data_IF_876744357310
#
_entry.id   IF_876744357310
#
_cell.length_a   1.000
_cell.length_b   1.000
_cell.length_c   1.000
_cell.angle_alpha   90.00
_cell.angle_beta   90.00
_cell.angle_gamma   90.00
#
_symmetry.space_group_name_H-M   'P 1'
#
loop_
_entity.id
_entity.type
_entity.pdbx_description
1 polymer ?
#
# COMPACT_ATOMS: atom_id res chain seq x y z
N UNK A 1 23.43 33.49 -13.94
CA UNK A 1 22.47 34.46 -13.52
C UNK A 1 21.83 33.80 -11.97
N UNK A 2 21.32 32.62 -11.92
CA UNK A 2 20.71 32.50 -9.80
C UNK A 2 21.59 32.84 -9.15
N UNK A 3 22.98 32.20 -9.69
CA UNK A 3 24.05 32.11 -8.37
C UNK A 3 24.65 33.76 -8.20
N UNK A 4 24.39 34.99 -8.27
CA UNK A 4 24.75 36.27 -7.62
C UNK A 4 22.88 36.92 -7.63
N UNK A 5 21.87 36.27 -7.55
CA UNK A 5 20.82 36.44 -7.22
C UNK A 5 20.87 36.54 -5.43
N UNK A 6 19.48 37.63 -4.97
CA UNK A 6 19.22 37.51 -3.86
C UNK A 6 17.98 36.77 -4.06
N UNK A 7 17.68 36.03 -2.94
CA UNK A 7 16.77 34.97 -2.66
C UNK A 7 15.59 35.73 -1.60
N UNK A 8 14.32 35.60 -2.02
CA UNK A 8 13.23 36.42 -0.99
C UNK A 8 11.76 35.37 -1.06
N UNK A 9 11.48 34.82 0.16
CA UNK A 9 10.28 34.35 0.00
C UNK A 9 9.14 35.29 -0.81
N UNK A 10 8.82 34.79 -1.06
CA UNK A 10 7.34 35.05 -2.08
C UNK A 10 6.54 34.54 -1.47
N UNK A 11 6.19 33.45 -1.08
CA UNK A 11 4.95 33.21 -0.34
C UNK A 11 5.28 31.74 0.29
N UNK A 12 4.68 31.67 1.13
CA UNK A 12 4.52 30.26 2.03
C UNK A 12 3.09 29.56 2.57
N UNK A 13 2.73 28.13 1.69
CA UNK A 13 1.48 27.92 1.94
C UNK A 13 1.81 26.87 2.57
N UNK A 14 0.61 26.50 3.74
CA UNK A 14 0.99 25.08 4.69
C UNK A 14 -0.90 24.62 4.35
N UNK A 15 -0.85 23.30 4.02
CA UNK A 15 -2.31 22.67 3.25
C UNK A 15 -2.18 21.39 3.84
N UNK A 16 -3.32 20.77 4.92
CA UNK A 16 -3.59 19.56 5.04
C UNK A 16 -4.03 18.85 3.84
N UNK A 17 -3.41 17.38 3.47
CA UNK A 17 -3.19 16.51 2.38
C UNK A 17 -3.18 15.08 3.26
N UNK A 18 -3.70 14.49 2.32
CA UNK A 18 -4.14 13.17 2.83
C UNK A 18 -3.35 12.10 1.92
N UNK A 19 -3.21 10.39 2.01
CA UNK A 19 -2.71 9.53 1.44
C UNK A 19 -3.47 8.40 1.16
N UNK A 20 -4.34 7.99 0.46
CA UNK A 20 -5.68 7.09 1.04
C UNK A 20 -4.79 5.62 0.95
N UNK A 21 -4.70 4.32 1.10
CA UNK A 21 -4.28 3.11 1.24
C UNK A 21 -4.81 2.56 0.00
N UNK A 22 -3.45 1.88 -1.02
CA UNK A 22 -3.97 1.45 -2.08
C UNK A 22 -5.05 0.20 -1.98
N UNK A 23 -5.76 -0.28 -3.41
CA UNK A 23 -6.01 -1.29 -2.98
C UNK A 23 -5.44 -2.43 -2.37
N UNK A 24 -6.16 -3.36 -2.59
CA UNK A 24 -5.24 -4.74 -2.21
C UNK A 24 -5.19 -5.77 -3.71
N UNK A 25 -3.82 -6.18 -3.56
CA UNK A 25 -3.04 -6.73 -4.53
C UNK A 25 -3.94 -7.91 -5.58
N UNK A 26 -4.08 -7.55 -7.45
CA UNK A 26 -4.04 -8.18 -8.01
C UNK A 26 -2.75 -8.59 -8.97
N UNK A 27 -2.84 -9.67 -9.80
CA UNK A 27 -2.21 -9.66 -10.14
C UNK A 27 -0.82 -9.32 -10.85
N UNK A 28 -1.35 -8.02 -11.64
CA UNK A 28 -0.77 -7.17 -11.90
C UNK A 28 0.01 -5.69 -11.30
N UNK A 29 -0.47 -5.38 -9.99
CA UNK A 29 -0.02 -4.48 -8.75
C UNK A 29 0.82 -5.03 -8.02
N UNK A 30 0.58 -6.84 -7.71
CA UNK A 30 1.53 -7.59 -7.03
C UNK A 30 2.82 -8.01 -7.42
N UNK A 31 3.22 -7.50 -9.48
CA UNK A 31 3.94 -7.76 -10.09
C UNK A 31 4.92 -6.16 -10.03
N UNK A 32 3.99 -5.18 -10.14
CA UNK A 32 4.78 -3.99 -9.95
C UNK A 32 5.52 -3.64 -8.84
N UNK A 33 4.54 -4.27 -7.19
CA UNK A 33 4.96 -4.18 -6.14
C UNK A 33 6.24 -4.45 -5.74
N UNK A 34 6.31 -6.03 -6.25
CA UNK A 34 7.44 -6.91 -6.11
C UNK A 34 8.35 -6.84 -7.09
N UNK A 35 8.48 -6.34 -7.91
CA UNK A 35 9.26 -5.70 -8.67
C UNK A 35 10.25 -4.60 -8.06
N UNK A 36 9.22 -3.34 -7.67
CA UNK A 36 9.98 -1.74 -6.99
C UNK A 36 10.42 -2.00 -5.47
N UNK A 37 9.86 -3.20 -4.96
CA UNK A 37 9.95 -3.59 -3.57
C UNK A 37 11.31 -4.48 -3.30
N UNK A 38 11.04 -5.69 -3.68
CA UNK A 38 11.52 -6.50 -3.49
C UNK A 38 13.07 -6.86 -4.71
N UNK A 39 12.55 -6.00 -5.98
CA UNK A 39 13.93 -6.81 -7.56
C UNK A 39 13.10 -8.07 -7.78
N UNK A 40 12.12 -8.48 -7.72
CA UNK A 40 11.70 -9.57 -7.81
C UNK A 40 10.84 -9.64 -10.00
N UNK A 41 11.87 -10.38 -10.93
CA UNK A 41 10.78 -10.24 -12.40
C UNK A 41 9.82 -10.75 -12.41
N UNK A 42 8.79 -10.78 -13.18
CA UNK A 42 7.35 -11.38 -12.84
C UNK A 42 7.52 -12.92 -12.72
N UNK A 43 8.27 -13.25 -13.45
CA UNK A 43 8.50 -14.98 -13.75
C UNK A 43 8.98 -15.48 -11.80
N UNK A 44 9.29 -14.67 -11.39
CA UNK A 44 10.51 -15.08 -9.91
C UNK A 44 8.62 -14.41 -8.79
N UNK A 45 8.42 -13.38 -9.09
CA UNK A 45 7.01 -13.37 -8.20
C UNK A 45 6.23 -14.46 -8.39
N UNK A 46 5.57 -14.81 -9.86
CA UNK A 46 4.72 -15.93 -10.15
C UNK A 46 5.01 -16.96 -9.34
N UNK A 47 6.20 -17.60 -9.41
CA UNK A 47 6.85 -18.57 -9.09
C UNK A 47 6.71 -19.20 -7.18
N UNK A 48 6.96 -17.92 -6.35
CA UNK A 48 7.04 -17.40 -5.40
C UNK A 48 5.61 -17.43 -4.81
N UNK A 49 4.86 -16.61 -5.92
CA UNK A 49 3.29 -16.89 -5.30
C UNK A 49 2.25 -18.33 -5.31
N UNK A 50 2.77 -18.67 -6.66
CA UNK A 50 2.45 -20.27 -6.55
C UNK A 50 2.62 -20.90 -5.53
N UNK A 51 3.92 -21.18 -5.07
CA UNK A 51 4.44 -21.97 -3.84
C UNK A 51 3.70 -21.59 -2.46
N UNK A 52 3.08 -20.12 -2.10
CA UNK A 52 2.46 -19.91 -1.16
C UNK A 52 0.75 -20.27 -1.04
N UNK A 53 0.23 -20.28 -2.39
CA UNK A 53 -0.64 -20.93 -2.56
C UNK A 53 -1.06 -22.19 -2.32
N UNK A 54 -0.10 -22.79 -2.93
CA UNK A 54 -0.06 -24.53 -2.87
C UNK A 54 0.31 -24.72 -1.73
N UNK A 55 1.18 -23.94 -0.68
CA UNK A 55 0.89 -24.10 0.40
C UNK A 55 -0.35 -23.25 1.86
N UNK A 56 -0.91 -23.00 1.23
CA UNK A 56 -2.59 -22.28 1.60
C UNK A 56 -2.47 -21.20 2.26
N UNK A 57 -1.12 -20.37 2.37
CA UNK A 57 -0.74 -18.69 2.51
C UNK A 57 -1.94 -17.99 2.12
N UNK A 58 -1.82 -17.74 1.02
CA UNK A 58 -2.18 -17.00 -0.41
C UNK A 58 -3.68 -17.13 -0.82
N UNK A 59 -4.53 -16.31 -1.15
CA UNK A 59 -5.28 -16.57 -2.05
C UNK A 59 -4.95 -16.65 -2.97
N UNK A 60 -5.91 -17.09 -4.40
CA UNK A 60 -5.30 -17.69 -5.46
C UNK A 60 -5.00 -16.17 -6.36
N UNK A 61 -3.19 -16.25 -6.62
CA UNK A 61 -2.59 -15.45 -7.38
C UNK A 61 -2.95 -14.95 -8.70
N UNK A 62 -4.08 -15.32 -9.62
CA UNK A 62 -4.25 -15.26 -10.84
C UNK A 62 -5.37 -14.51 -10.63
N UNK A 63 -5.49 -13.49 -10.67
CA UNK A 63 -6.79 -12.35 -10.12
C UNK A 63 -6.83 -11.42 -10.74
N UNK A 64 -7.77 -10.39 -11.63
CA UNK A 64 -7.82 -8.89 -11.39
C UNK A 64 -8.89 -8.25 -11.00
N UNK A 65 -9.38 -8.86 -9.74
CA UNK A 65 -10.47 -8.27 -8.84
C UNK A 65 -9.59 -8.25 -7.40
N UNK A 66 -10.27 -6.68 -7.42
CA UNK A 66 -9.65 -6.46 -6.12
C UNK A 66 -10.62 -6.59 -4.74
N UNK A 67 -11.95 -7.52 -5.11
CA UNK A 67 -12.82 -7.53 -3.89
C UNK A 67 -12.22 -8.37 -3.14
N UNK A 68 -12.96 -8.23 -1.87
CA UNK A 68 -12.49 -9.15 -0.50
C UNK A 68 -13.51 -9.35 0.07
N UNK A 69 -14.11 -10.95 0.10
CA UNK A 69 -15.04 -11.79 1.33
C UNK A 69 -15.40 -11.03 2.20
N UNK A 70 -16.60 -10.42 3.10
CA UNK A 70 -16.79 -10.22 4.48
C UNK A 70 -16.04 -10.72 5.59
N UNK A 71 -15.90 -12.10 5.57
CA UNK A 71 -15.04 -12.88 6.41
C UNK A 71 -13.61 -12.19 6.44
N UNK A 72 -12.80 -11.77 5.32
CA UNK A 72 -11.74 -11.32 4.70
C UNK A 72 -11.49 -10.05 5.20
N UNK A 73 -12.97 -9.20 5.15
CA UNK A 73 -12.64 -7.88 6.09
C UNK A 73 -12.55 -7.76 7.18
N UNK A 74 -13.74 -8.54 7.82
CA UNK A 74 -13.77 -9.18 9.35
C UNK A 74 -12.47 -9.34 9.71
N UNK A 75 -11.92 -10.19 9.41
CA UNK A 75 -10.67 -10.99 9.86
C UNK A 75 -9.51 -9.91 10.08
N UNK A 76 -9.33 -8.92 8.64
CA UNK A 76 -8.57 -7.42 8.76
C UNK A 76 -8.72 -6.60 9.57
N UNK A 77 -10.00 -6.41 9.68
CA UNK A 77 -10.41 -5.07 10.58
C UNK A 77 -10.24 -5.83 11.98
N UNK A 78 -10.53 -6.78 12.81
CA UNK A 78 -10.27 -7.71 13.72
C UNK A 78 -8.40 -7.63 14.26
N UNK A 79 -8.20 -8.11 13.04
CA UNK A 79 -6.38 -7.66 13.20
C UNK A 79 -6.25 -6.42 13.43
N UNK A 80 -6.56 -5.31 12.86
CA UNK A 80 -6.02 -3.88 12.89
C UNK A 80 -6.35 -3.12 14.68
N UNK A 81 -7.68 -3.34 14.59
CA UNK A 81 -7.79 -3.37 16.08
C UNK A 81 -7.36 -3.56 17.25
N UNK A 82 -6.68 -5.41 17.22
CA UNK A 82 -6.07 -5.84 18.26
C UNK A 82 -4.47 -5.07 18.24
N UNK A 83 -4.18 -5.23 17.14
CA UNK A 83 -2.55 -4.71 17.41
C UNK A 83 -2.35 -3.72 16.75
N UNK A 84 -3.21 -2.34 16.09
CA UNK A 84 -2.89 -1.11 16.23
C UNK A 84 -3.89 -0.06 17.03
N UNK A 85 -4.96 -0.99 17.24
CA UNK A 85 -6.22 0.29 17.98
C UNK A 85 -6.97 0.82 17.01
N UNK A 86 -8.48 1.24 18.00
CA UNK A 86 -9.15 1.98 17.28
C UNK A 86 -8.88 2.95 16.29
N UNK A 87 -7.65 3.70 16.39
CA UNK A 87 -7.37 5.26 15.52
C UNK A 87 -6.70 4.86 14.26
N UNK A 88 -6.20 3.10 14.09
CA UNK A 88 -6.17 3.02 12.76
C UNK A 88 -7.11 2.30 12.20
N UNK A 89 -8.40 1.48 13.32
CA UNK A 89 -9.76 1.34 12.31
C UNK A 89 -10.77 2.28 12.32
N UNK A 90 -10.98 2.21 10.75
CA UNK A 90 -12.10 2.93 9.90
C UNK A 90 -13.43 2.72 10.49
N UNK A 91 -14.13 3.18 10.51
CA UNK A 91 -15.75 3.40 10.89
C UNK A 91 -16.28 2.02 10.39
N UNK A 92 -16.42 2.33 9.08
CA UNK A 92 -16.95 1.20 7.82
C UNK A 92 -15.87 0.97 7.03
N UNK A 93 -16.03 -0.58 6.61
CA UNK A 93 -15.25 -1.02 5.79
C UNK A 93 -14.97 -0.49 4.21
N UNK A 94 -13.67 -0.54 4.23
CA UNK A 94 -13.35 -0.05 2.87
C UNK A 94 -13.17 -1.01 1.79
N UNK A 95 -14.14 -0.23 0.47
CA UNK A 95 -14.42 -1.13 -0.56
C UNK A 95 -13.44 -0.65 -1.83
N UNK A 96 -13.06 -1.54 -2.24
CA UNK A 96 -12.66 -1.11 -3.76
C UNK A 96 -13.08 -2.05 -4.59
N UNK A 97 -13.37 -1.15 -6.06
CA UNK A 97 -14.66 -1.23 -6.47
C UNK A 97 -13.73 -1.81 -7.74
N UNK A 98 -14.03 -2.91 -8.28
CA UNK A 98 -13.32 -4.27 -9.31
C UNK A 98 -13.59 -3.37 -10.90
N UNK A 99 -12.63 -3.73 -12.01
CA UNK A 99 -12.80 -3.34 -13.52
C UNK A 99 -13.86 -3.89 -14.09
N UNK A 100 -14.73 -3.18 -14.55
CA UNK A 100 -15.48 -3.73 -15.65
C UNK A 100 -15.61 -4.77 -16.66
N UNK A 101 -16.10 -6.12 -16.37
CA UNK A 101 -15.72 -7.34 -16.94
C UNK A 101 -14.54 -8.19 -16.37
N UNK A 102 -14.27 -7.74 -15.43
CA UNK A 102 -13.08 -8.54 -13.99
C UNK A 102 -14.07 -9.81 -13.68
N UNK A 103 -13.30 -11.02 -13.66
CA UNK A 103 -14.05 -12.14 -13.45
C UNK A 103 -14.65 -12.14 -11.86
N UNK A 104 -15.91 -11.71 -11.63
CA UNK A 104 -16.76 -11.70 -10.34
C UNK A 104 -16.29 -12.68 -9.47
N UNK A 105 -15.74 -13.74 -9.52
CA UNK A 105 -16.09 -15.21 -8.51
C UNK A 105 -14.31 -15.17 -8.05
N UNK A 106 -13.52 -14.33 -8.53
CA UNK A 106 -12.33 -14.35 -7.69
C UNK A 106 -11.84 -13.05 -6.73
N UNK A 107 -11.52 -13.24 -5.46
CA UNK A 107 -10.52 -12.16 -4.87
C UNK A 107 -9.53 -12.19 -5.54
N UNK A 108 -9.45 -10.70 -4.32
CA UNK A 108 -8.05 -10.24 -4.36
C UNK A 108 -6.65 -11.27 -3.56
N UNK A 109 -5.60 -10.75 -4.38
CA UNK A 109 -4.63 -11.78 -3.68
C UNK A 109 -4.34 -11.20 -2.59
N UNK A 110 -4.56 -11.72 -1.00
CA UNK A 110 -4.60 -11.87 0.17
C UNK A 110 -3.68 -12.79 1.23
N UNK A 111 -3.58 -12.39 2.19
CA UNK A 111 -3.26 -14.15 3.10
C UNK A 111 -4.82 -14.60 3.39
N UNK A 112 -4.55 -15.99 3.77
CA UNK A 112 -5.65 -16.70 3.70
C UNK A 112 -5.98 -16.69 5.22
N UNK A 113 -5.23 -16.31 5.93
CA UNK A 113 -5.16 -15.72 7.45
C UNK A 113 -4.33 -14.57 8.13
N UNK A 114 -4.51 -13.72 8.46
CA UNK A 114 -3.48 -12.61 8.80
C UNK A 114 -3.14 -12.86 10.21
N UNK A 115 -3.27 -13.95 11.15
CA UNK A 115 -2.83 -13.94 11.99
C UNK A 115 -1.24 -15.32 12.11
N UNK A 116 -1.23 -15.34 11.03
CA UNK A 116 -0.47 -16.35 10.70
C UNK A 116 0.94 -15.29 9.89
N UNK A 117 2.08 -14.79 11.09
CA UNK A 117 2.70 -14.13 10.76
C UNK A 117 3.48 -14.09 9.72
N UNK A 118 4.24 -13.04 9.16
CA UNK A 118 5.52 -13.26 7.90
C UNK A 118 6.83 -14.30 8.19
N UNK A 119 6.61 -13.93 9.75
CA UNK A 119 7.97 -14.75 10.25
C UNK A 119 7.65 -16.34 10.57
N UNK A 120 6.75 -16.46 10.66
CA UNK A 120 6.09 -17.71 11.57
C UNK A 120 5.83 -19.14 9.90
N UNK A 121 5.97 -18.16 8.65
CA UNK A 121 6.18 -19.23 7.64
C UNK A 121 6.83 -20.80 7.75
N UNK A 122 5.98 -21.89 7.59
CA UNK A 122 6.77 -23.29 8.07
C UNK A 122 7.37 -23.32 6.45
N UNK A 123 8.63 -24.02 6.36
CA UNK A 123 8.99 -24.39 4.80
C UNK A 123 8.89 -23.74 3.74
N UNK A 124 9.34 -22.41 3.85
CA UNK A 124 9.29 -21.55 3.13
C UNK A 124 10.46 -20.47 2.66
N UNK A 125 10.77 -20.65 1.32
CA UNK A 125 12.27 -20.11 0.90
C UNK A 125 12.17 -18.22 1.42
N UNK A 126 13.19 -17.55 1.68
CA UNK A 126 13.75 -16.27 2.54
C UNK A 126 12.33 -15.32 1.11
N UNK A 127 12.89 -15.44 -0.45
CA UNK A 127 11.72 -15.06 -1.35
C UNK A 127 10.31 -15.23 -1.35
N UNK A 128 9.92 -16.14 -0.65
CA UNK A 128 8.44 -16.55 -0.69
C UNK A 128 7.94 -15.61 0.99
N UNK A 129 8.68 -15.92 1.38
CA UNK A 129 8.42 -14.96 2.90
C UNK A 129 8.40 -13.48 3.18
N UNK A 130 9.25 -13.13 1.67
CA UNK A 130 9.36 -11.34 1.63
C UNK A 130 8.31 -10.80 0.65
N UNK A 131 7.77 -11.64 -0.44
CA UNK A 131 6.58 -11.51 -0.93
C UNK A 131 5.08 -11.63 -0.22
N UNK A 132 4.85 -12.89 0.60
CA UNK A 132 3.76 -12.71 1.52
C UNK A 132 3.85 -12.02 2.56
N UNK A 133 4.57 -11.58 3.00
CA UNK A 133 4.76 -10.14 4.38
C UNK A 133 4.63 -8.87 2.63
N UNK A 134 4.91 -8.56 1.72
CA UNK A 134 4.42 -7.75 0.84
C UNK A 134 3.21 -7.66 0.53
N UNK A 135 1.89 -9.02 0.23
CA UNK A 135 0.67 -8.99 0.16
C UNK A 135 -0.03 -8.95 2.15
N UNK A 136 0.58 -9.26 2.70
CA UNK A 136 0.10 -9.30 4.23
C UNK A 136 0.05 -7.74 4.55
N UNK A 137 1.13 -6.81 4.37
CA UNK A 137 0.80 -5.58 4.49
C UNK A 137 0.23 -4.74 3.52
N UNK A 138 0.08 -5.24 2.23
CA UNK A 138 -0.93 -4.21 1.46
C UNK A 138 -2.58 -4.70 2.21
N UNK A 139 -2.81 -5.84 2.19
CA UNK A 139 -3.96 -6.58 2.70
C UNK A 139 -4.30 -5.92 3.86
N UNK A 140 -3.71 -5.96 5.11
CA UNK A 140 -4.23 -4.57 6.74
C UNK A 140 -4.06 -3.89 6.15
N UNK A 141 -3.31 -3.05 5.68
CA UNK A 141 -3.49 -1.15 5.09
C UNK A 141 -4.47 -0.65 4.20
N UNK A 142 -4.92 -2.07 3.09
CA UNK A 142 -5.92 -1.20 2.81
C UNK A 142 -7.71 -1.11 3.06
N UNK A 143 -7.55 -1.55 4.52
CA UNK A 143 -8.42 -1.56 5.73
C UNK A 143 -8.48 -0.31 6.80
N UNK A 144 -7.16 -0.08 6.81
CA UNK A 144 -7.06 1.13 7.59
C UNK A 144 -6.77 2.78 6.58
N UNK A 145 -7.17 3.71 8.05
CA UNK A 145 -7.37 5.36 7.74
C UNK A 145 -6.02 5.53 6.55
N UNK A 146 -6.84 6.83 5.93
CA UNK A 146 -5.78 7.87 5.32
C UNK A 146 -4.53 7.88 6.26
N UNK A 147 -3.27 8.21 5.85
CA UNK A 147 -2.09 8.72 6.03
C UNK A 147 -2.05 10.35 6.03
N UNK A 148 -2.12 11.14 6.72
CA UNK A 148 -2.39 12.52 7.00
C UNK A 148 -0.94 13.45 7.28
N UNK A 149 -0.96 14.13 6.16
CA UNK A 149 0.56 15.02 6.16
C UNK A 149 0.04 17.03 5.63
N UNK A 150 0.59 17.56 7.15
CA UNK A 150 0.70 18.75 6.18
C UNK A 150 1.85 19.10 5.31
N UNK A 151 1.37 19.33 3.97
CA UNK A 151 1.70 19.98 3.04
C UNK A 151 2.55 21.39 2.94
N UNK A 152 3.34 21.79 2.52
CA UNK A 152 3.83 23.10 2.64
C UNK A 152 4.97 23.27 1.22
N UNK A 153 4.22 24.08 0.93
CA UNK A 153 4.92 25.12 -0.16
C UNK A 153 5.71 26.38 -0.16
N UNK A 154 6.65 26.46 -0.78
CA UNK A 154 7.55 27.74 -0.30
C UNK A 154 7.73 28.35 -1.25
N UNK A 155 7.43 29.01 -2.19
CA UNK A 155 7.67 30.27 -3.38
C UNK A 155 8.65 31.02 -3.29
N UNK A 156 10.15 31.42 -3.79
CA UNK A 156 11.11 32.16 -3.87
C UNK A 156 11.50 32.51 -4.77
N UNK A 157 11.36 33.74 -4.64
CA UNK A 157 11.64 34.77 -6.01
C UNK A 157 13.29 35.16 -5.97
N UNK A 158 14.31 35.21 -7.26
CA UNK A 158 15.31 35.17 -7.61
C UNK A 158 15.47 36.01 -8.80
N UNK A 159 15.40 37.42 -8.98
CA UNK A 159 15.53 38.24 -10.07
C UNK A 159 13.96 37.76 -10.61
N UNK A 160 14.17 37.49 -12.41
CA UNK A 160 13.22 37.37 -12.55
C UNK A 160 12.66 36.11 -12.65
N UNK A 161 12.99 34.59 -11.78
CA UNK A 161 13.04 33.64 -12.12
C UNK A 161 12.13 33.81 -10.38
N UNK A 162 11.50 32.13 -10.81
CA UNK A 162 10.42 31.99 -9.69
C UNK A 162 10.77 30.55 -9.47
N UNK A 163 11.39 30.20 -7.89
CA UNK A 163 11.74 28.48 -7.62
C UNK A 163 10.66 28.37 -6.16
N UNK A 164 10.13 26.78 -6.32
CA UNK A 164 9.16 26.29 -5.41
C UNK A 164 10.27 24.98 -5.16
N UNK A 165 10.04 25.25 -3.13
CA UNK A 165 10.42 24.10 -2.18
C UNK A 165 9.13 23.77 -1.62
N UNK A 166 8.75 22.25 -1.89
CA UNK A 166 7.71 21.41 -1.53
C UNK A 166 8.24 20.74 -0.14
N UNK A 167 7.64 20.87 0.46
CA UNK A 167 7.86 19.17 1.91
C UNK A 167 6.41 18.75 2.73
N UNK A 168 6.73 18.12 3.17
CA UNK A 168 5.54 17.67 3.89
C UNK A 168 5.77 16.70 4.80
N UNK A 169 4.75 16.81 6.34
CA UNK A 169 5.30 16.07 7.53
C UNK A 169 4.08 15.43 8.00
N UNK A 170 4.62 14.19 8.25
CA UNK A 170 3.66 13.32 8.77
C UNK A 170 2.76 14.05 9.65
N UNK A 171 1.56 13.66 10.26
CA UNK A 171 0.60 13.83 11.60
C UNK A 171 0.16 12.60 11.49
N UNK A 172 -0.78 11.88 10.58
CA UNK A 172 -0.95 10.67 11.26
C UNK A 172 -0.60 9.38 10.47
N UNK A 173 -0.13 8.87 10.39
CA UNK A 173 0.81 7.18 9.70
C UNK A 173 -0.01 6.73 8.84
#
# INVERSE_FOLDING_TARGET
>A
KLKASSYTIAKREDRPTSSKPSAPFITSTLQQAASNRLGFGVKKTMMMAQRLYEAGYITYMRTDSTNLSVDAVEMARSYIESEFGKKYLPEAPIVYGSKEGAQEAHEAIRPSDVATHPTKLSGMERDAERLYELIWRQFLACQMPPAQYLSTTVSVTAGEFELRAKGRILKFD
#
